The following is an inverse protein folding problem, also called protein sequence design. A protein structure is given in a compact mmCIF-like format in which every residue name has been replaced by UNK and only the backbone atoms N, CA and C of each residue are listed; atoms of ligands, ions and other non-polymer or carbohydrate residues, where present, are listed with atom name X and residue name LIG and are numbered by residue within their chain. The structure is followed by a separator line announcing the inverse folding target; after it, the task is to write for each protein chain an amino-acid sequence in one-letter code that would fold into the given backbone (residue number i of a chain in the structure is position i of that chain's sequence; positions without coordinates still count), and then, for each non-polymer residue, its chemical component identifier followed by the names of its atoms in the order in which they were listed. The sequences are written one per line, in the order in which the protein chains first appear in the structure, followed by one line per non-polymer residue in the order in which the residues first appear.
data_IF_410929122874
#
_entry.id   IF_410929122874
#
_cell.length_a   1.000
_cell.length_b   1.000
_cell.length_c   1.000
_cell.angle_alpha   90.00
_cell.angle_beta   90.00
_cell.angle_gamma   90.00
#
_symmetry.space_group_name_H-M   'P 1'
#
loop_
_entity.id
_entity.type
_entity.pdbx_description
1 polymer ?
#
# COMPACT_ATOMS: atom_id res chain seq x y z
N UNK A 1 -8.81 7.74 0.23
CA UNK A 1 -8.66 8.93 -0.85
C UNK A 1 -7.92 8.58 -1.86
N UNK A 2 -6.84 7.77 -1.78
CA UNK A 2 -5.92 7.41 -2.97
C UNK A 2 -6.85 7.04 -3.96
N UNK A 3 -7.70 5.82 -4.04
CA UNK A 3 -8.62 5.31 -5.05
C UNK A 3 -9.28 5.97 -5.26
N UNK A 4 -10.07 6.99 -4.77
CA UNK A 4 -11.23 8.16 -5.48
C UNK A 4 -9.91 9.27 -5.79
N UNK A 5 -9.18 9.51 -6.26
CA UNK A 5 -8.03 10.76 -6.87
C UNK A 5 -7.88 9.40 -8.00
N UNK A 6 -7.74 8.08 -8.09
CA UNK A 6 -7.53 7.40 -9.29
C UNK A 6 -8.61 7.51 -10.24
N UNK A 7 -9.68 7.32 -9.33
CA UNK A 7 -11.22 7.22 -10.06
C UNK A 7 -11.57 8.36 -10.98
N UNK A 8 -11.24 9.77 -10.04
CA UNK A 8 -10.95 11.28 -10.84
C UNK A 8 -10.35 11.54 -11.78
N UNK A 9 -8.74 10.55 -11.75
CA UNK A 9 -8.43 11.13 -12.90
C UNK A 9 -8.53 9.92 -14.01
N UNK A 10 -8.99 8.66 -13.91
CA UNK A 10 -9.52 8.30 -15.08
C UNK A 10 -10.91 8.87 -15.19
N UNK A 11 -12.12 9.63 -14.95
CA UNK A 11 -13.17 10.46 -15.56
C UNK A 11 -12.37 11.58 -16.29
N UNK A 12 -11.74 12.23 -15.99
CA UNK A 12 -11.00 13.26 -16.65
C UNK A 12 -9.81 12.87 -18.12
N UNK A 13 -9.24 11.16 -17.73
CA UNK A 13 -8.73 10.88 -19.00
C UNK A 13 -9.79 10.46 -20.08
N UNK A 14 -10.88 10.11 -19.63
CA UNK A 14 -11.28 9.14 -20.40
C UNK A 14 -12.70 9.82 -21.01
N UNK A 15 -13.67 10.77 -19.95
CA UNK A 15 -14.27 11.54 -20.09
C UNK A 15 -15.71 11.23 -19.87
N UNK A 16 -15.79 9.69 -19.38
CA UNK A 16 -16.70 8.95 -18.66
C UNK A 16 -16.89 9.23 -17.57
N UNK A 17 -18.48 9.24 -17.09
CA UNK A 17 -18.72 9.55 -15.59
C UNK A 17 -18.43 8.09 -14.69
N UNK A 18 -17.36 7.73 -13.67
CA UNK A 18 -17.30 7.31 -12.72
C UNK A 18 -17.49 7.00 -11.58
N UNK A 19 -18.73 8.34 -11.27
CA UNK A 19 -18.36 9.00 -9.79
C UNK A 19 -19.30 7.19 -9.33
N UNK A 20 -20.17 6.25 -9.48
CA UNK A 20 -20.49 5.29 -9.11
C UNK A 20 -19.45 4.15 -8.31
N UNK A 21 -18.00 4.62 -8.97
CA UNK A 21 -16.93 3.54 -8.15
C UNK A 21 -16.31 4.36 -6.78
N UNK A 22 -16.67 5.82 -6.73
CA UNK A 22 -15.98 6.03 -5.60
C UNK A 22 -16.20 5.39 -4.37
N UNK A 23 -17.53 4.92 -4.05
CA UNK A 23 -17.81 4.69 -3.12
C UNK A 23 -18.23 3.22 -2.97
N UNK A 24 -17.60 2.36 -4.62
CA UNK A 24 -18.45 1.30 -4.69
C UNK A 24 -17.51 0.27 -3.69
N UNK A 25 -18.10 -1.28 -3.14
CA UNK A 25 -17.18 -1.43 -1.99
C UNK A 25 -16.26 -2.77 -2.79
N UNK A 26 -15.31 -2.43 -2.36
CA UNK A 26 -13.49 -2.85 -2.53
C UNK A 26 -13.64 -3.88 -1.56
N UNK A 27 -13.68 -5.05 -2.21
CA UNK A 27 -13.58 -6.50 -1.37
C UNK A 27 -11.86 -6.93 -0.47
N UNK A 28 -10.96 -6.56 -1.88
CA UNK A 28 -9.54 -6.22 -1.51
C UNK A 28 -8.85 -5.46 -2.24
N UNK A 29 -7.91 -4.88 -2.27
CA UNK A 29 -6.70 -4.19 -3.33
C UNK A 29 -5.68 -5.33 -3.87
N UNK A 30 -6.21 -6.16 -4.56
CA UNK A 30 -5.17 -6.51 -5.35
C UNK A 30 -4.78 -6.03 -6.92
N UNK A 31 -3.16 -6.22 -7.03
CA UNK A 31 -2.66 -6.15 -8.28
C UNK A 31 -3.34 -6.94 -8.97
N UNK A 32 -3.91 -6.98 -10.31
CA UNK A 32 -4.48 -8.54 -11.01
C UNK A 32 -3.93 -7.36 -12.64
N UNK A 33 -3.94 -8.20 -13.42
CA UNK A 33 -3.85 -8.16 -15.14
C UNK A 33 -5.47 -7.16 -15.60
N UNK A 34 -4.83 -6.31 -16.30
CA UNK A 34 -6.44 -5.60 -17.38
C UNK A 34 -6.28 -6.55 -18.60
N UNK A 35 -5.62 -7.60 -18.54
CA UNK A 35 -6.11 -8.46 -20.12
C UNK A 35 -7.47 -8.95 -19.89
N UNK A 36 -7.90 -8.95 -21.31
CA UNK A 36 -9.49 -9.61 -21.07
C UNK A 36 -10.56 -8.65 -20.42
N UNK A 37 -10.31 -7.90 -19.86
CA UNK A 37 -11.05 -6.76 -19.37
C UNK A 37 -11.46 -5.40 -19.92
N UNK A 38 -12.63 -4.86 -20.12
CA UNK A 38 -13.09 -3.70 -20.85
C UNK A 38 -14.13 -2.88 -20.13
N UNK A 39 -14.25 -1.78 -20.41
CA UNK A 39 -15.01 -0.57 -20.50
C UNK A 39 -15.01 -0.24 -19.01
N UNK A 40 -15.91 0.01 -18.02
CA UNK A 40 -15.88 -0.30 -16.42
C UNK A 40 -15.23 -0.86 -15.81
N UNK A 41 -15.25 -2.52 -16.16
CA UNK A 41 -14.34 -3.08 -15.32
C UNK A 41 -12.78 -3.11 -15.34
N UNK A 42 -12.77 -2.91 -16.69
CA UNK A 42 -11.00 -2.50 -16.46
C UNK A 42 -10.73 -1.10 -15.89
N UNK A 43 -11.45 -0.48 -16.01
CA UNK A 43 -10.82 1.18 -15.47
C UNK A 43 -10.93 0.99 -14.00
N UNK A 44 -12.13 0.32 -13.56
CA UNK A 44 -12.33 -0.07 -11.78
C UNK A 44 -10.70 -0.62 -11.46
N UNK A 45 -10.54 -2.09 -12.06
CA UNK A 45 -9.48 -2.78 -11.93
C UNK A 45 -8.01 -2.19 -12.09
N UNK A 46 -8.09 -1.01 -13.04
CA UNK A 46 -6.63 0.16 -13.12
C UNK A 46 -6.35 0.63 -11.69
N UNK A 47 -7.70 1.41 -11.29
CA UNK A 47 -7.44 2.51 -10.49
C UNK A 47 -7.21 1.64 -8.76
N UNK A 48 -7.39 0.17 -8.83
CA UNK A 48 -6.89 -0.64 -8.05
C UNK A 48 -5.32 -0.77 -7.69
N UNK A 49 -5.30 -1.14 -9.12
CA UNK A 49 -3.52 -1.15 -9.58
C UNK A 49 -3.02 -0.39 -9.29
N UNK A 50 -3.69 1.03 -9.33
CA UNK A 50 -2.83 2.15 -9.24
C UNK A 50 -2.80 3.00 -7.96
N UNK A 51 -3.76 2.46 -6.92
CA UNK A 51 -3.73 2.14 -5.82
C UNK A 51 -2.90 1.83 -4.75
N UNK A 52 -2.64 0.16 -5.11
CA UNK A 52 -1.49 -0.58 -4.53
C UNK A 52 -0.30 -0.50 -4.82
N UNK A 53 -0.12 0.14 -6.29
CA UNK A 53 1.00 0.54 -6.58
C UNK A 53 1.41 2.02 -5.57
N UNK A 54 0.70 2.75 -5.97
CA UNK A 54 0.67 4.21 -4.62
C UNK A 54 0.98 3.58 -3.26
N UNK A 55 0.16 3.06 -2.75
CA UNK A 55 0.84 2.14 -1.41
C UNK A 55 2.08 1.46 -1.60
N UNK A 56 2.47 1.01 -2.66
CA UNK A 56 4.08 -0.03 -2.58
C UNK A 56 4.49 1.43 -2.22
N UNK A 57 4.77 2.02 -3.30
CA UNK A 57 5.91 3.53 -3.29
C UNK A 57 5.89 4.05 -1.62
N UNK A 58 4.62 4.27 -1.47
CA UNK A 58 4.52 4.64 0.17
C UNK A 58 5.09 4.17 1.08
N UNK A 59 4.80 2.69 0.80
CA UNK A 59 5.77 2.03 2.00
C UNK A 59 7.46 1.76 1.73
N UNK A 60 7.90 1.66 0.45
CA UNK A 60 9.32 1.83 0.09
C UNK A 60 10.13 3.19 0.60
N UNK A 61 9.23 4.51 0.87
CA UNK A 61 9.46 5.80 0.84
C UNK A 61 9.42 5.90 2.53
N UNK A 62 8.84 5.38 3.15
CA UNK A 62 8.72 4.80 4.30
C UNK A 62 9.75 4.13 5.25
N UNK A 63 10.00 3.29 4.38
CA UNK A 63 11.05 2.46 4.89
C UNK A 63 12.65 2.97 4.81
N UNK A 64 12.73 3.27 3.33
CA UNK A 64 14.03 4.19 2.87
C UNK A 64 14.14 5.27 4.25
N UNK A 65 13.28 6.36 4.46
CA UNK A 65 13.43 7.25 5.50
C UNK A 65 13.74 6.96 6.98
N UNK A 66 13.07 5.59 7.31
CA UNK A 66 13.56 5.11 8.85
C UNK A 66 15.26 4.60 8.69
N UNK A 67 15.84 4.16 7.59
CA UNK A 67 16.98 3.96 7.49
C UNK A 67 17.77 5.29 7.14
N UNK A 68 17.17 6.50 6.41
CA UNK A 68 18.42 7.90 6.39
C UNK A 68 17.58 8.55 6.70
N UNK A 69 16.55 9.43 8.02
CA UNK A 69 16.25 10.19 8.56
C UNK A 69 17.43 10.26 9.67
N UNK A 70 18.51 11.33 9.99
CA UNK A 70 19.18 11.30 11.47
C UNK A 70 18.55 12.09 12.10
N UNK A 71 18.24 11.47 13.31
CA UNK A 71 17.89 12.23 14.68
C UNK A 71 18.89 13.70 15.23
N UNK A 72 18.21 14.78 15.30
CA UNK A 72 19.51 16.29 15.45
C UNK A 72 20.20 15.94 16.67
N UNK A 73 20.45 14.59 17.79
CA UNK A 73 21.47 15.10 18.79
C UNK A 73 22.53 14.25 18.28
N UNK A 74 22.56 13.37 17.18
CA UNK A 74 23.70 12.66 16.51
C UNK A 74 23.81 11.97 15.04
N UNK A 75 24.36 11.73 14.40
CA UNK A 75 25.01 10.92 13.40
C UNK A 75 23.96 9.59 13.38
N UNK A 76 23.31 9.17 14.02
CA UNK A 76 22.22 7.83 14.06
C UNK A 76 21.19 8.04 13.77
N UNK A 77 20.39 6.79 12.78
CA UNK A 77 18.95 6.79 12.17
C UNK A 77 18.59 6.83 13.08
N UNK A 78 16.86 7.36 13.39
CA UNK A 78 15.75 7.04 14.52
C UNK A 78 15.60 5.82 14.86
N UNK A 79 15.52 5.92 16.18
CA UNK A 79 15.20 3.84 16.17
C UNK A 79 13.67 3.97 16.50
N UNK A 80 13.26 3.14 15.44
CA UNK A 80 11.79 3.56 15.42
C UNK A 80 10.78 1.95 15.73
N UNK A 81 9.75 1.86 15.26
CA UNK A 81 8.86 0.97 15.26
C UNK A 81 7.63 0.52 14.98
N UNK A 82 6.64 0.19 14.64
CA UNK A 82 5.77 -0.09 13.96
C UNK A 82 4.76 -1.56 14.49
N UNK A 83 3.85 -0.91 14.99
CA UNK A 83 2.62 -2.26 15.16
C UNK A 83 1.37 -2.70 14.52
N UNK A 84 1.32 -3.54 13.10
CA UNK A 84 0.13 -4.26 12.72
C UNK A 84 -0.27 -5.58 12.87
N UNK A 85 -1.42 -5.89 12.34
CA UNK A 85 -1.65 -7.61 11.80
C UNK A 85 -2.76 -7.41 12.09
N UNK A 86 -3.71 -7.00 12.93
CA UNK A 86 -5.08 -7.05 13.13
C UNK A 86 -6.34 -6.23 12.57
N UNK A 87 -5.80 -5.26 11.57
CA UNK A 87 -6.43 -4.59 10.74
C UNK A 87 -7.50 -5.58 9.50
N UNK A 88 -8.56 -6.37 9.49
CA UNK A 88 -9.10 -6.89 8.46
C UNK A 88 -9.91 -5.95 7.25
N UNK A 89 -9.83 -4.66 7.12
CA UNK A 89 -10.02 -3.83 6.07
C UNK A 89 -9.38 -4.08 4.85
N UNK A 90 -9.87 -4.05 4.11
CA UNK A 90 -9.16 -4.08 2.57
C UNK A 90 -8.13 -3.01 2.31
N UNK A 91 -8.22 -1.81 2.97
CA UNK A 91 -7.07 -1.02 2.87
C UNK A 91 -6.01 -1.59 4.16
N UNK A 92 -6.28 -1.78 5.17
CA UNK A 92 -5.36 -2.73 6.22
C UNK A 92 -4.51 -3.62 5.81
N UNK A 93 -5.14 -4.65 4.80
CA UNK A 93 -4.63 -5.55 3.92
C UNK A 93 -3.55 -5.65 2.93
N UNK A 94 -3.90 -4.26 2.10
CA UNK A 94 -3.27 -3.77 1.51
C UNK A 94 -1.53 -3.00 2.05
N UNK A 95 -1.99 -2.45 3.17
CA UNK A 95 -0.60 -1.71 3.59
C UNK A 95 -0.05 -2.34 4.28
N UNK A 96 -0.34 -3.62 5.05
CA UNK A 96 -0.01 -4.36 5.35
C UNK A 96 0.65 -5.64 4.60
N UNK A 97 0.25 -5.64 3.32
CA UNK A 97 0.66 -6.72 2.16
C UNK A 97 2.07 -5.47 1.35
N UNK A 98 2.01 -4.69 1.40
CA UNK A 98 2.48 -3.67 0.27
C UNK A 98 3.82 -3.45 1.63
N UNK A 99 3.78 -3.36 2.84
CA UNK A 99 4.89 -3.11 3.77
C UNK A 99 5.49 -4.17 3.87
N UNK A 100 4.98 -5.47 3.84
CA UNK A 100 5.66 -6.74 4.17
C UNK A 100 6.83 -6.92 3.04
N UNK A 101 5.47 -6.51 1.49
CA UNK A 101 6.78 -6.77 0.25
C UNK A 101 8.01 -5.65 0.06
N UNK A 102 7.89 -4.45 0.04
CA UNK A 102 8.86 -3.68 0.50
C UNK A 102 10.32 -3.95 1.70
N UNK A 103 9.35 -4.47 2.67
CA UNK A 103 10.72 -5.01 3.69
C UNK A 103 11.46 -6.13 2.88
N UNK A 104 11.08 -6.74 2.09
CA UNK A 104 11.52 -8.29 1.43
C UNK A 104 12.22 -7.94 0.51
N UNK A 105 11.94 -7.05 -0.38
CA UNK A 105 13.14 -6.09 -1.62
C UNK A 105 14.00 -5.10 -0.88
N UNK A 106 13.69 -4.93 0.30
CA UNK A 106 14.68 -4.23 0.96
C UNK A 106 15.31 -2.58 0.74
N UNK A 107 16.26 -1.97 0.78
CA UNK A 107 16.38 -0.42 1.11
C UNK A 107 17.58 -0.55 -0.29
N UNK A 108 17.16 0.83 -0.65
CA UNK A 108 18.82 1.00 -2.03
C UNK A 108 18.82 -0.08 -2.94
N UNK A 109 20.24 -1.29 -2.06
CA UNK A 109 20.29 -2.15 -3.67
C UNK A 109 19.95 -3.63 -2.79
N UNK A 110 19.21 -3.31 -2.30
CA UNK A 110 18.51 -4.99 -1.83
C UNK A 110 18.78 -5.00 -0.29
N UNK A 111 19.82 -3.70 0.55
CA UNK A 111 19.73 -3.79 1.70
C UNK A 111 19.01 -4.22 2.51
N UNK A 112 19.17 -5.06 3.41
CA UNK A 112 18.64 -5.63 4.93
C UNK A 112 17.80 -4.09 5.58
N UNK A 113 17.06 -3.85 5.64
CA UNK A 113 16.27 -2.56 6.11
C UNK A 113 16.20 -2.83 8.09
N UNK A 114 17.18 -1.89 8.81
CA UNK A 114 16.96 -2.16 10.02
C UNK A 114 15.96 -1.47 10.32
N UNK A 115 15.44 -0.24 10.19
CA UNK A 115 14.33 0.03 10.86
C UNK A 115 13.01 0.24 9.54
N UNK A 116 11.84 0.24 9.82
CA UNK A 116 11.52 0.47 11.46
C UNK A 116 11.86 -1.19 12.22
N UNK A 117 11.66 -1.45 13.38
CA UNK A 117 11.34 -2.93 14.12
C UNK A 117 10.15 -3.04 13.66
N UNK A 118 9.22 -4.20 12.85
CA UNK A 118 7.99 -4.56 12.89
C UNK A 118 7.70 -5.62 13.68
N UNK A 119 6.41 -5.38 14.01
CA UNK A 119 5.50 -6.06 15.29
C UNK A 119 4.43 -6.27 14.73
N UNK A 120 4.58 -7.94 14.39
CA UNK A 120 3.46 -8.73 14.16
C UNK A 120 2.60 -9.13 15.11
N UNK A 121 1.07 -8.33 15.45
CA UNK A 121 0.41 -9.18 16.55
C UNK A 121 -0.19 -10.33 16.20
N UNK A 122 -0.17 -11.30 16.58
CA UNK A 122 -0.86 -12.47 16.38
C UNK A 122 -2.06 -12.46 17.15
N UNK A 123 -3.12 -12.65 16.90
CA UNK A 123 -4.20 -13.20 17.59
C UNK A 123 -5.34 -14.25 16.49
N UNK A 124 -5.71 -15.00 17.32
CA UNK A 124 -7.04 -15.91 17.02
C UNK A 124 -8.03 -16.09 16.55
N UNK A 125 -8.52 -16.38 15.19
CA UNK A 125 -9.30 -15.91 14.38
C UNK A 125 -9.55 -14.69 14.04
N UNK A 126 -8.50 -14.20 13.80
CA UNK A 126 -7.87 -12.58 12.49
C UNK A 126 -7.18 -13.32 11.99
N UNK A 127 -5.56 -13.56 12.37
CA UNK A 127 -4.41 -13.87 11.67
C UNK A 127 -3.67 -15.52 12.06
N UNK A 128 -4.30 -15.99 12.98
CA UNK A 128 -4.17 -17.22 13.19
C UNK A 128 -5.38 -18.20 13.26
N UNK A 129 -5.07 -19.70 13.44
CA UNK A 129 -6.05 -20.49 13.62
C UNK A 129 -6.32 -20.75 15.18
#
# INVERSE_FOLDING_TARGET
MSYQEEVKNLEKLTGEDLSNLYDAPIDDYLEKPLDGLQGRERLEQHAINKTVNRVHQAMEAFIHNMNTIHSRGGNQVVFSSINYGTDTSAEGRCIMREILQSTYQGVGNGETAIFPIQIWKKKRGVNYL
#
